data_IF_550082367827
#
_entry.id   IF_550082367827
#
_cell.length_a   1.000
_cell.length_b   1.000
_cell.length_c   1.000
_cell.angle_alpha   90.00
_cell.angle_beta   90.00
_cell.angle_gamma   90.00
#
_symmetry.space_group_name_H-M   'P 1'
#
loop_
_entity.id
_entity.type
_entity.pdbx_description
1 polymer ?
#
# COMPACT_ATOMS: atom_id res chain seq x y z
N UNK A 1 -18.01 -18.73 -16.23
CA UNK A 1 -17.69 -17.11 -16.53
C UNK A 1 -16.30 -16.71 -16.36
N UNK A 2 -15.28 -16.57 -17.25
CA UNK A 2 -14.04 -16.31 -16.57
C UNK A 2 -13.17 -15.32 -15.88
N UNK A 3 -14.04 -14.54 -15.72
CA UNK A 3 -13.97 -13.24 -14.93
C UNK A 3 -14.36 -13.20 -13.30
N UNK A 4 -15.07 -13.83 -12.72
CA UNK A 4 -15.14 -14.41 -11.13
C UNK A 4 -13.87 -14.85 -10.40
N UNK A 5 -12.86 -15.46 -11.50
CA UNK A 5 -11.86 -15.86 -10.78
C UNK A 5 -10.68 -14.70 -10.12
N UNK A 6 -10.80 -13.69 -10.22
CA UNK A 6 -9.88 -12.55 -9.90
C UNK A 6 -11.10 -11.78 -8.42
N UNK A 7 -11.85 -11.66 -8.92
CA UNK A 7 -13.00 -11.47 -7.55
C UNK A 7 -12.62 -12.24 -6.65
N UNK A 8 -12.75 -13.84 -6.73
CA UNK A 8 -12.63 -14.51 -5.63
C UNK A 8 -11.09 -14.71 -5.25
N UNK A 9 -9.99 -14.49 -5.60
CA UNK A 9 -8.41 -14.20 -5.13
C UNK A 9 -8.46 -13.36 -4.15
N UNK A 10 -9.14 -11.64 -4.72
CA UNK A 10 -9.35 -10.73 -4.13
C UNK A 10 -10.26 -10.67 -2.63
N UNK A 11 -11.57 -11.62 -3.01
CA UNK A 11 -12.48 -11.88 -1.62
C UNK A 11 -11.42 -12.74 -0.71
N UNK A 12 -10.82 -13.74 -0.87
CA UNK A 12 -9.94 -14.69 -0.17
C UNK A 12 -8.77 -14.15 0.36
N UNK A 13 -8.06 -13.00 -0.42
CA UNK A 13 -7.02 -12.22 0.43
C UNK A 13 -7.56 -11.34 1.68
N UNK A 14 -8.22 -10.64 1.64
CA UNK A 14 -9.12 -9.98 2.42
C UNK A 14 -9.36 -10.66 3.34
N UNK A 15 -10.00 -11.70 3.42
CA UNK A 15 -10.96 -12.93 4.13
C UNK A 15 -9.45 -13.53 5.37
N UNK A 16 -8.48 -14.01 4.66
CA UNK A 16 -7.51 -14.53 4.73
C UNK A 16 -7.00 -13.60 5.89
N UNK A 17 -6.22 -12.05 5.56
CA UNK A 17 -5.65 -11.30 6.23
C UNK A 17 -6.32 -10.98 7.70
N UNK A 18 -7.91 -10.32 7.29
CA UNK A 18 -8.48 -9.90 8.57
C UNK A 18 -9.20 -11.45 9.58
N UNK A 19 -9.27 -12.94 9.08
CA UNK A 19 -9.17 -14.10 10.19
C UNK A 19 -8.28 -14.10 10.50
N UNK A 20 -6.67 -13.84 9.98
CA UNK A 20 -5.84 -14.19 11.22
C UNK A 20 -5.29 -13.07 11.68
N UNK A 21 -5.43 -12.09 11.64
CA UNK A 21 -5.00 -10.89 12.33
C UNK A 21 -6.24 -10.55 13.35
N UNK A 22 -7.54 -10.44 12.88
CA UNK A 22 -8.92 -10.70 14.05
C UNK A 22 -9.77 -11.42 13.86
N UNK A 23 -9.11 -12.95 14.49
CA UNK A 23 -9.81 -13.94 14.31
C UNK A 23 -11.36 -14.11 15.26
N UNK A 24 -11.67 -13.41 16.26
CA UNK A 24 -12.61 -13.23 16.93
C UNK A 24 -13.21 -12.28 16.54
N UNK A 25 -13.23 -11.30 15.50
CA UNK A 25 -14.07 -10.49 15.27
C UNK A 25 -15.23 -10.77 14.07
N UNK A 26 -16.38 -10.31 14.47
CA UNK A 26 -17.45 -10.73 13.37
C UNK A 26 -17.14 -9.66 11.96
N UNK A 27 -16.75 -10.89 10.88
CA UNK A 27 -16.83 -10.41 9.69
C UNK A 27 -17.73 -10.27 8.59
N UNK A 28 -18.16 -9.57 7.71
CA UNK A 28 -19.26 -8.90 7.04
C UNK A 28 -18.81 -8.79 5.80
N UNK A 29 -19.57 -9.30 4.35
CA UNK A 29 -19.55 -9.00 3.89
C UNK A 29 -20.17 -8.37 2.98
N UNK A 30 -19.96 -7.18 2.32
CA UNK A 30 -20.95 -6.48 1.27
C UNK A 30 -20.11 -6.77 -0.10
N UNK A 31 -21.41 -6.92 -1.15
CA UNK A 31 -21.18 -7.18 -2.49
C UNK A 31 -21.72 -5.55 -3.15
N UNK A 32 -20.98 -5.45 -4.33
CA UNK A 32 -21.68 -4.41 -5.04
C UNK A 32 -23.07 -4.86 -5.99
N UNK A 33 -23.12 -6.18 -5.75
CA UNK A 33 -24.11 -7.20 -6.27
C UNK A 33 -24.73 -6.66 -8.45
N UNK A 34 -23.50 -6.63 -8.48
CA UNK A 34 -23.39 -6.38 -10.05
C UNK A 34 -23.58 -4.88 -9.93
N UNK A 35 -23.23 -4.09 -9.60
CA UNK A 35 -23.37 -2.25 -9.56
C UNK A 35 -22.16 -1.97 -9.18
N UNK A 36 -22.02 -0.53 -9.47
CA UNK A 36 -20.40 -0.20 -8.57
C UNK A 36 -20.27 -0.86 -7.62
N UNK A 37 -18.76 -0.17 -7.33
CA UNK A 37 -18.67 -0.58 -5.45
C UNK A 37 -19.21 0.42 -4.16
N UNK A 38 -19.71 1.52 -4.99
CA UNK A 38 -20.65 2.42 -4.37
C UNK A 38 -21.51 1.68 -3.49
N UNK A 39 -22.28 0.50 -4.42
CA UNK A 39 -23.10 -0.49 -3.54
C UNK A 39 -23.16 -0.77 -2.27
N UNK A 40 -22.10 -1.62 -2.53
CA UNK A 40 -21.35 -2.37 -1.29
C UNK A 40 -21.25 -1.66 -0.06
N UNK A 41 -20.31 -0.09 -0.29
CA UNK A 41 -20.27 0.92 0.27
C UNK A 41 -21.29 1.47 0.88
N UNK A 42 -22.55 1.66 0.41
CA UNK A 42 -23.58 2.12 0.58
C UNK A 42 -24.40 1.15 1.81
N UNK A 43 -24.31 -0.23 1.64
CA UNK A 43 -24.81 -1.36 2.11
C UNK A 43 -24.07 -1.36 3.72
N UNK A 44 -22.94 -1.35 3.46
CA UNK A 44 -21.87 -1.64 4.70
C UNK A 44 -22.16 -0.44 5.54
N UNK A 45 -22.29 0.44 4.79
CA UNK A 45 -22.59 2.28 6.03
C UNK A 45 -24.11 2.52 6.41
N UNK A 46 -24.89 1.34 5.38
CA UNK A 46 -26.03 2.02 6.32
C UNK A 46 -26.71 0.90 6.78
N UNK A 47 -25.74 -0.63 6.70
CA UNK A 47 -26.53 -1.65 8.01
C UNK A 47 -26.65 -0.98 9.48
N UNK A 48 -27.69 -0.72 9.50
CA UNK A 48 -28.36 -0.73 11.04
C UNK A 48 -28.74 -1.88 11.65
N UNK A 49 -28.92 -3.07 11.23
CA UNK A 49 -29.18 -4.38 12.01
C UNK A 49 -27.52 -4.88 12.22
N UNK A 50 -26.34 -4.62 11.69
CA UNK A 50 -25.31 -5.49 11.93
C UNK A 50 -24.22 -4.42 12.32
N UNK A 51 -24.39 -3.38 12.12
CA UNK A 51 -24.08 -1.77 12.52
C UNK A 51 -22.19 -1.90 12.63
N UNK A 52 -21.54 -2.58 11.53
CA UNK A 52 -20.33 -2.51 11.12
C UNK A 52 -19.09 -1.59 12.08
N UNK A 53 -18.57 -1.40 12.87
CA UNK A 53 -17.50 -0.26 13.48
C UNK A 53 -16.66 -0.25 12.20
N UNK A 54 -16.39 -0.96 11.31
CA UNK A 54 -15.13 -0.88 10.73
C UNK A 54 -15.50 -1.56 9.75
N UNK A 55 -14.76 -0.35 8.34
CA UNK A 55 -14.89 -1.04 6.75
C UNK A 55 -13.30 -0.77 5.91
N UNK A 56 -13.05 -2.22 6.04
CA UNK A 56 -11.70 -2.41 5.08
C UNK A 56 -12.06 -2.16 3.40
N UNK A 57 -11.75 -1.59 2.37
CA UNK A 57 -11.64 -2.18 0.78
C UNK A 57 -10.46 -1.70 0.05
N UNK A 58 -10.24 -3.21 -0.97
CA UNK A 58 -9.50 -3.20 -1.53
C UNK A 58 -10.02 -3.14 -3.11
N UNK A 59 -11.07 -2.62 -3.49
CA UNK A 59 -11.46 -2.45 -4.65
C UNK A 59 -11.98 -0.70 -5.01
N UNK A 60 -10.87 -0.05 -5.61
CA UNK A 60 -11.21 1.36 -6.39
C UNK A 60 -12.06 0.97 -7.44
N UNK A 61 -12.95 2.58 -8.05
CA UNK A 61 -13.16 2.69 -9.23
C UNK A 61 -12.59 2.41 -10.54
N UNK A 62 -12.91 1.55 -11.63
CA UNK A 62 -11.81 1.44 -12.59
C UNK A 62 -11.90 2.68 -12.84
N UNK A 63 -13.31 3.35 -13.21
CA UNK A 63 -13.67 5.24 -13.99
C UNK A 63 -13.93 5.87 -13.23
N UNK A 64 -12.35 6.61 -12.77
CA UNK A 64 -12.47 7.53 -11.94
C UNK A 64 -13.44 8.74 -11.95
N UNK A 65 -14.23 9.24 -11.23
CA UNK A 65 -15.65 9.97 -11.25
C UNK A 65 -14.66 11.59 -11.24
N UNK A 66 -15.30 12.74 -12.56
CA UNK A 66 -14.37 13.70 -12.12
C UNK A 66 -14.83 14.41 -11.39
N UNK A 67 -13.95 15.53 -10.54
CA UNK A 67 -14.28 16.05 -9.19
C UNK A 67 -15.23 17.52 -9.13
N UNK A 68 -15.85 17.39 -10.49
CA UNK A 68 -16.81 18.26 -10.09
C UNK A 68 -18.41 17.61 -10.82
N UNK A 69 -18.50 16.01 -10.67
CA UNK A 69 -19.46 15.39 -10.95
C UNK A 69 -20.67 14.86 -9.63
N UNK A 70 -21.51 14.46 -9.77
CA UNK A 70 -22.54 14.00 -8.78
C UNK A 70 -21.93 12.87 -8.49
N UNK A 71 -20.91 12.10 -8.83
CA UNK A 71 -20.88 10.70 -8.60
C UNK A 71 -19.44 11.20 -7.46
N UNK A 72 -18.60 12.07 -7.96
CA UNK A 72 -17.65 12.24 -7.13
C UNK A 72 -17.91 12.57 -5.77
N UNK A 73 -18.99 13.82 -5.79
CA UNK A 73 -19.82 13.82 -4.91
C UNK A 73 -20.61 12.94 -3.46
N UNK A 74 -20.90 12.13 -4.33
CA UNK A 74 -21.88 10.73 -3.44
C UNK A 74 -20.72 9.70 -3.23
N UNK A 75 -19.29 9.59 -3.49
CA UNK A 75 -18.36 8.85 -2.72
C UNK A 75 -17.84 9.75 -1.53
N UNK A 76 -17.02 10.99 -1.89
CA UNK A 76 -17.27 11.74 -0.87
C UNK A 76 -18.11 12.08 0.55
N UNK A 77 -19.55 12.18 0.04
CA UNK A 77 -20.29 12.11 1.02
C UNK A 77 -20.80 11.29 2.02
N UNK A 78 -20.68 9.46 1.04
CA UNK A 78 -21.02 8.65 1.85
C UNK A 78 -19.81 8.20 3.09
N UNK A 79 -18.50 8.45 2.16
CA UNK A 79 -17.58 8.08 3.76
C UNK A 79 -17.46 9.39 4.61
N UNK A 80 -18.02 10.69 4.18
CA UNK A 80 -18.57 11.56 5.25
C UNK A 80 -19.38 11.27 6.06
N UNK A 81 -20.16 10.17 5.59
CA UNK A 81 -21.63 9.71 6.48
C UNK A 81 -21.04 8.35 7.37
N UNK A 82 -20.22 7.62 7.24
CA UNK A 82 -19.08 6.72 7.55
C UNK A 82 -18.52 7.31 8.96
N UNK A 83 -17.74 8.47 8.70
CA UNK A 83 -17.26 8.98 10.00
C UNK A 83 -18.14 9.39 10.60
N UNK A 84 -19.46 10.06 10.06
CA UNK A 84 -20.47 10.56 11.17
C UNK A 84 -20.80 9.23 11.81
N UNK A 85 -21.14 8.53 11.54
CA UNK A 85 -21.78 6.79 11.74
C UNK A 85 -20.45 6.18 12.95
N UNK A 86 -19.38 6.81 13.28
CA UNK A 86 -18.50 6.51 13.89
C UNK A 86 -17.67 5.07 12.90
N UNK A 87 -17.58 5.05 12.15
CA UNK A 87 -17.21 3.83 11.51
C UNK A 87 -15.99 4.42 10.94
N UNK A 88 -14.46 2.98 11.45
CA UNK A 88 -13.19 3.38 10.84
C UNK A 88 -13.48 2.95 9.83
N UNK A 89 -12.74 3.93 8.55
CA UNK A 89 -12.53 3.35 6.48
C UNK A 89 -11.20 3.23 6.51
N UNK A 90 -10.95 2.26 5.71
CA UNK A 90 -9.53 1.82 5.52
C UNK A 90 -10.06 1.63 3.62
N UNK A 91 -8.85 1.93 2.44
CA UNK A 91 -8.87 2.21 1.37
C UNK A 91 -7.70 2.07 0.74
N UNK A 92 -7.67 0.90 0.10
CA UNK A 92 -6.56 0.58 -0.65
C UNK A 92 -5.76 1.83 -1.06
N UNK A 93 -4.61 2.10 -1.47
CA UNK A 93 -3.94 3.13 -2.15
C UNK A 93 -3.91 2.61 -3.59
N UNK A 94 -3.74 1.07 -3.80
CA UNK A 94 -3.68 0.87 -5.26
C UNK A 94 -2.11 0.19 -5.48
N UNK A 95 -1.92 -0.29 -6.20
CA UNK A 95 -1.22 -0.93 -6.69
C UNK A 95 -0.49 -0.63 -8.00
N UNK A 96 -0.53 0.63 -8.86
CA UNK A 96 -0.23 0.81 -10.47
C UNK A 96 0.96 1.85 -9.81
N UNK A 97 1.82 2.15 -8.87
CA UNK A 97 2.62 3.05 -8.54
C UNK A 97 2.01 4.77 -8.61
N UNK A 98 3.16 5.51 -9.13
CA UNK A 98 3.05 7.00 -9.38
C UNK A 98 1.49 7.04 -10.20
N UNK A 99 1.36 6.48 -10.93
CA UNK A 99 0.19 7.10 -11.76
C UNK A 99 -0.88 6.02 -12.16
N UNK A 100 -1.10 4.76 -11.25
CA UNK A 100 -2.11 3.92 -11.24
C UNK A 100 -2.55 3.66 -12.60
N UNK A 101 -1.70 3.10 -13.19
CA UNK A 101 -1.82 2.29 -14.70
C UNK A 101 -2.17 3.23 -15.61
N UNK A 102 -2.81 4.30 -15.44
CA UNK A 102 -3.58 4.83 -16.65
C UNK A 102 -2.99 5.43 -17.94
N UNK A 103 -1.52 6.00 -18.01
CA UNK A 103 -0.66 6.03 -18.71
C UNK A 103 -0.85 7.90 -19.16
N UNK A 104 -1.11 8.36 -18.13
CA UNK A 104 -1.25 9.76 -18.30
C UNK A 104 0.04 10.37 -18.48
N UNK A 105 0.95 10.31 -18.48
CA UNK A 105 2.94 10.32 -18.34
C UNK A 105 3.26 11.61 -17.36
N UNK A 106 2.26 11.70 -15.59
CA UNK A 106 1.97 12.60 -15.05
C UNK A 106 2.02 11.77 -13.69
N UNK A 107 1.90 12.27 -12.50
CA UNK A 107 1.49 11.05 -11.42
C UNK A 107 0.07 11.75 -11.16
N UNK A 108 -1.00 10.82 -10.41
CA UNK A 108 -2.23 10.61 -10.45
C UNK A 108 -2.93 9.56 -9.05
N UNK A 109 -3.95 9.51 -8.91
CA UNK A 109 -4.66 8.62 -7.90
C UNK A 109 -5.78 8.32 -7.73
N UNK A 110 -6.22 7.20 -7.36
CA UNK A 110 -7.77 6.82 -8.11
C UNK A 110 -8.80 7.74 -6.69
N UNK A 111 -9.10 8.72 -7.71
CA UNK A 111 -10.40 9.39 -6.26
C UNK A 111 -10.97 9.14 -5.78
N UNK A 112 -11.63 7.66 -6.04
CA UNK A 112 -12.75 7.03 -5.50
C UNK A 112 -12.44 6.34 -4.21
N UNK A 113 -11.17 6.07 -3.93
CA UNK A 113 -10.12 5.89 -3.04
C UNK A 113 -9.02 6.68 -1.54
N UNK A 114 -9.27 7.90 -2.99
CA UNK A 114 -7.76 9.12 -1.75
C UNK A 114 -9.16 9.88 -1.23
N UNK A 115 -10.18 9.71 -0.66
CA UNK A 115 -10.81 10.39 0.28
C UNK A 115 -10.52 11.09 1.47
N UNK A 116 -10.73 11.81 1.71
CA UNK A 116 -10.16 12.64 3.55
C UNK A 116 -11.12 12.26 4.64
N UNK A 117 -11.68 11.30 4.38
CA UNK A 117 -12.50 11.07 5.99
C UNK A 117 -12.44 9.10 5.91
N UNK A 118 -10.87 8.90 5.09
CA UNK A 118 -10.94 7.63 5.37
C UNK A 118 -9.35 7.39 5.00
N UNK A 119 -8.92 6.43 5.58
CA UNK A 119 -7.46 6.14 6.16
C UNK A 119 -6.80 5.30 4.52
N UNK A 120 -5.88 5.92 3.81
CA UNK A 120 -5.42 5.81 2.86
C UNK A 120 -4.22 4.63 3.24
N UNK A 121 -4.26 2.87 2.68
CA UNK A 121 -3.16 2.12 2.83
C UNK A 121 -2.16 2.19 2.10
N UNK A 122 -0.91 2.52 2.22
CA UNK A 122 0.42 2.06 0.87
C UNK A 122 0.92 0.96 1.23
N UNK A 123 1.91 0.20 0.20
CA UNK A 123 2.46 -1.07 0.27
C UNK A 123 4.02 -0.98 0.86
N UNK A 124 4.34 -1.79 1.64
CA UNK A 124 6.08 -1.89 1.58
C UNK A 124 6.93 -3.11 1.52
N UNK A 125 7.83 -3.28 1.45
CA UNK A 125 8.63 -4.79 1.30
C UNK A 125 9.22 -4.82 2.27
N UNK A 126 9.08 -6.12 3.01
CA UNK A 126 9.90 -6.38 3.90
C UNK A 126 11.12 -7.94 3.45
N UNK A 127 11.90 -7.20 3.44
CA UNK A 127 13.20 -8.15 3.39
C UNK A 127 13.74 -8.57 4.58
N UNK A 128 14.00 -9.86 4.77
CA UNK A 128 15.22 -10.97 6.07
C UNK A 128 16.09 -10.54 5.55
N UNK A 129 17.04 -10.62 6.12
CA UNK A 129 18.42 -11.00 5.84
C UNK A 129 18.84 -12.35 4.39
N UNK A 130 18.03 -13.48 4.69
CA UNK A 130 18.16 -13.91 3.60
C UNK A 130 17.50 -13.46 1.82
N UNK A 131 16.29 -13.28 2.28
CA UNK A 131 15.96 -12.44 1.26
C UNK A 131 16.29 -11.26 0.25
N UNK A 132 16.73 -10.18 1.05
CA UNK A 132 17.78 -8.85 0.84
C UNK A 132 19.07 -9.40 0.31
N UNK A 133 19.48 -10.60 0.78
CA UNK A 133 20.88 -10.98 0.00
C UNK A 133 20.51 -11.85 -1.36
N UNK A 134 19.65 -12.09 -1.59
CA UNK A 134 18.80 -12.82 -2.85
C UNK A 134 18.16 -11.44 -3.65
N UNK A 135 17.75 -10.22 -3.21
CA UNK A 135 17.42 -9.36 -4.10
C UNK A 135 18.25 -8.26 -4.65
N UNK A 136 18.68 -8.20 -6.15
CA UNK A 136 19.68 -7.66 -6.95
C UNK A 136 19.83 -6.20 -6.43
N UNK A 137 18.83 -5.43 -6.04
CA UNK A 137 18.55 -4.05 -5.87
C UNK A 137 18.78 -3.84 -4.67
N UNK A 138 19.11 -4.36 -3.49
CA UNK A 138 19.65 -4.69 -2.48
C UNK A 138 20.76 -4.82 -1.86
N UNK A 139 21.02 -6.19 -2.82
CA UNK A 139 22.85 -6.75 -2.81
C UNK A 139 22.96 -6.46 -4.03
N UNK A 140 23.51 -5.28 -4.43
CA UNK A 140 24.35 -5.35 -5.84
C UNK A 140 25.56 -5.63 -5.97
N UNK A 141 25.93 -6.33 -4.81
CA UNK A 141 27.23 -6.94 -5.61
C UNK A 141 28.38 -5.90 -5.23
N UNK A 142 28.31 -4.58 -5.68
CA UNK A 142 28.85 -3.22 -5.46
C UNK A 142 28.81 -2.68 -4.35
N UNK A 143 30.05 -2.56 -3.62
CA UNK A 143 30.42 -2.42 -1.81
C UNK A 143 29.87 -0.57 -1.69
N UNK A 144 29.43 0.30 -3.22
CA UNK A 144 28.93 1.42 -2.79
C UNK A 144 27.77 1.79 -2.69
N UNK A 145 26.90 0.30 -3.73
CA UNK A 145 25.63 0.83 -3.89
C UNK A 145 24.81 -0.68 -2.72
N UNK A 146 25.64 -1.41 -2.46
CA UNK A 146 25.11 -3.05 -1.75
C UNK A 146 24.19 -2.31 -0.14
N UNK A 147 23.51 -2.04 -0.21
CA UNK A 147 22.83 -1.60 0.88
C UNK A 147 22.94 -2.96 1.64
N UNK A 148 22.85 -4.32 1.87
CA UNK A 148 23.30 -5.51 2.66
C UNK A 148 24.82 -4.99 3.26
N UNK A 149 25.77 -5.25 2.10
CA UNK A 149 27.24 -4.85 2.41
C UNK A 149 27.11 -3.79 3.69
N UNK A 150 26.78 -2.49 3.49
CA UNK A 150 26.79 -1.47 3.72
C UNK A 150 26.26 -1.68 5.26
N UNK A 151 25.57 -1.97 5.83
CA UNK A 151 24.79 -2.80 7.37
C UNK A 151 25.13 -3.90 7.93
N UNK A 152 26.08 -4.81 7.01
CA UNK A 152 26.89 -5.95 7.42
C UNK A 152 28.16 -5.89 8.05
N UNK A 153 29.12 -5.19 7.91
CA UNK A 153 30.36 -4.80 7.95
C UNK A 153 30.81 -3.93 9.15
N UNK A 154 31.91 -4.55 9.86
CA UNK A 154 32.24 -4.00 11.01
C UNK A 154 32.45 -2.66 10.96
N UNK A 155 32.60 -1.55 9.64
CA UNK A 155 32.28 -0.16 10.20
C UNK A 155 31.12 -0.29 9.46
N UNK A 156 30.08 -0.38 9.87
CA UNK A 156 28.80 -0.36 8.95
C UNK A 156 28.20 1.68 8.43
N UNK A 157 27.77 1.27 7.88
CA UNK A 157 26.76 3.01 6.80
C UNK A 157 25.73 3.08 8.32
N UNK A 158 26.70 4.22 9.15
CA UNK A 158 25.67 4.45 10.39
C UNK A 158 24.31 5.04 10.13
N UNK A 159 24.15 6.14 9.00
CA UNK A 159 23.09 6.60 8.46
C UNK A 159 22.11 5.43 7.50
N UNK A 160 22.34 4.80 6.91
CA UNK A 160 21.39 3.65 6.85
C UNK A 160 21.28 2.76 7.95
N UNK A 161 21.79 2.57 9.09
CA UNK A 161 21.38 1.93 9.96
C UNK A 161 20.21 2.71 11.20
N UNK A 162 20.58 3.90 11.00
CA UNK A 162 19.67 4.79 11.74
C UNK A 162 18.03 4.93 10.89
N UNK A 163 18.36 4.87 9.55
CA UNK A 163 17.13 5.08 8.58
C UNK A 163 16.53 3.67 8.76
N UNK A 164 16.79 2.13 9.21
CA UNK A 164 16.50 0.89 9.19
C UNK A 164 15.95 1.02 10.44
N UNK A 165 16.76 1.43 11.80
CA UNK A 165 16.28 1.53 12.86
C UNK A 165 14.76 2.12 13.42
N UNK A 166 14.73 3.52 12.22
CA UNK A 166 13.19 4.01 12.24
C UNK A 166 12.56 3.45 11.52
N UNK A 167 12.57 2.53 10.04
CA UNK A 167 11.85 1.65 9.67
C UNK A 167 11.66 0.22 10.77
N UNK A 168 12.01 0.11 12.02
CA UNK A 168 11.49 -0.79 12.55
C UNK A 168 12.33 -1.88 12.93
N UNK A 169 13.37 -1.60 12.60
CA UNK A 169 14.57 -2.85 12.89
C UNK A 169 15.12 -2.71 14.39
N UNK A 170 14.79 -4.14 15.15
CA UNK A 170 15.11 -4.11 16.48
C UNK A 170 16.44 -5.20 16.65
N UNK A 171 16.96 -5.70 16.12
CA UNK A 171 17.88 -6.65 15.80
C UNK A 171 19.32 -6.10 14.89
N UNK A 172 20.67 -6.19 15.72
CA UNK A 172 21.75 -5.45 14.54
C UNK A 172 22.25 -6.65 13.84
N UNK A 173 21.95 -5.89 12.32
CA UNK A 173 22.40 -6.97 10.93
C UNK A 173 23.46 -7.98 11.27
N UNK A 174 24.56 -7.81 12.10
CA UNK A 174 25.19 -8.77 11.89
C UNK A 174 25.10 -9.64 13.60
N UNK A 175 24.06 -9.67 13.99
CA UNK A 175 23.54 -10.86 14.95
C UNK A 175 21.96 -11.66 14.37
N UNK A 176 21.99 -11.36 13.21
CA UNK A 176 20.89 -11.72 12.56
C UNK A 176 21.27 -12.78 11.95
N UNK A 177 20.81 -14.11 12.09
CA UNK A 177 20.39 -15.11 11.62
C UNK A 177 19.77 -15.58 10.42
N UNK A 178 20.63 -16.47 9.53
CA UNK A 178 19.95 -17.02 8.39
C UNK A 178 18.56 -17.35 8.21
N UNK A 179 17.46 -17.32 7.41
CA UNK A 179 16.50 -17.79 7.85
C UNK A 179 15.85 -19.04 7.79
N UNK A 180 17.26 -20.06 7.76
CA UNK A 180 17.21 -21.66 8.02
C UNK A 180 17.39 -21.91 9.80
N UNK A 181 17.79 -21.29 10.38
CA UNK A 181 17.86 -21.50 12.19
C UNK A 181 16.63 -21.90 13.02
N UNK A 182 16.41 -23.22 13.01
CA UNK A 182 15.18 -23.69 14.09
C UNK A 182 14.99 -23.14 15.11
N UNK A 183 16.18 -22.23 15.92
CA UNK A 183 15.67 -21.26 16.53
C UNK A 183 15.16 -20.02 16.60
N UNK A 184 15.02 -19.81 15.22
CA UNK A 184 14.25 -18.74 14.82
C UNK A 184 12.63 -18.69 15.10
N UNK A 185 11.89 -17.80 16.38
CA UNK A 185 10.92 -17.71 16.43
C UNK A 185 9.80 -16.76 15.54
N UNK A 186 10.44 -15.51 14.79
CA UNK A 186 9.98 -15.34 13.98
C UNK A 186 10.44 -15.28 12.38
N UNK A 187 9.56 -15.53 11.15
CA UNK A 187 9.55 -16.03 9.75
C UNK A 187 10.00 -14.64 9.21
N UNK A 188 9.81 -13.18 9.73
CA UNK A 188 9.31 -12.23 9.34
C UNK A 188 10.80 -11.25 9.96
N UNK A 189 11.55 -12.03 10.68
CA UNK A 189 12.36 -11.30 11.11
C UNK A 189 13.44 -9.65 10.14
N UNK A 190 12.93 -8.78 10.14
CA UNK A 190 12.95 -7.85 9.46
C UNK A 190 14.36 -7.31 9.59
N UNK A 191 15.58 -6.86 8.38
CA UNK A 191 16.56 -6.46 7.90
C UNK A 191 16.17 -5.24 7.41
N UNK A 192 15.35 -4.93 6.32
CA UNK A 192 14.80 -3.75 5.38
C UNK A 192 13.50 -3.91 5.24
N UNK A 193 13.27 -2.50 5.54
CA UNK A 193 11.25 -2.46 4.58
C UNK A 193 11.57 -1.91 3.95
N UNK A 194 11.43 -1.55 2.70
CA UNK A 194 11.62 -0.39 1.54
C UNK A 194 10.01 -0.08 1.09
N UNK A 195 9.65 0.78 0.25
CA UNK A 195 8.57 1.26 -0.70
C UNK A 195 8.37 0.03 -1.31
N UNK A 196 6.77 -0.64 -1.63
CA UNK A 196 6.94 -1.54 -2.62
C UNK A 196 7.32 -1.66 -3.68
N UNK A 197 7.56 -1.61 -4.66
CA UNK A 197 7.57 -1.65 -5.90
C UNK A 197 8.54 -2.12 -6.75
N UNK A 198 8.17 -3.35 -7.78
CA UNK A 198 9.05 -4.25 -8.09
C UNK A 198 9.09 -4.03 -9.88
N UNK A 199 8.79 -2.86 -10.02
CA UNK A 199 9.22 -2.47 -11.70
C UNK A 199 10.62 -2.08 -11.73
N UNK A 200 11.07 -2.69 -12.87
CA UNK A 200 12.50 -2.36 -13.09
C UNK A 200 12.62 -2.27 -14.73
N UNK A 201 13.23 -1.21 -14.88
CA UNK A 201 13.44 -0.53 -16.41
C UNK A 201 14.84 -0.79 -16.77
N UNK A 202 15.14 -1.66 -17.75
CA UNK A 202 16.42 -1.55 -18.18
C UNK A 202 16.66 -1.16 -20.02
N UNK A 203 17.69 -0.85 -20.03
CA UNK A 203 18.17 -0.66 -21.37
C UNK A 203 19.04 -2.00 -21.76
N UNK A 204 18.70 -2.99 -22.99
CA UNK A 204 18.70 -3.70 -22.92
C UNK A 204 20.58 -3.39 -24.19
N UNK A 205 21.51 -4.30 -24.15
CA UNK A 205 22.89 -3.72 -25.04
C UNK A 205 23.01 -3.42 -26.19
N UNK A 206 21.28 -3.74 -26.93
CA UNK A 206 20.83 -3.38 -28.02
C UNK A 206 19.92 -2.07 -28.19
N UNK A 207 19.96 -1.25 -27.10
CA UNK A 207 19.50 0.05 -26.86
C UNK A 207 17.68 -0.08 -26.83
N UNK A 208 17.35 -1.30 -27.01
CA UNK A 208 16.07 -1.67 -26.56
C UNK A 208 16.11 -1.39 -24.81
N UNK A 209 14.79 -0.87 -24.90
CA UNK A 209 14.38 -0.85 -23.13
C UNK A 209 13.09 -1.46 -22.82
N UNK A 210 13.53 -2.38 -21.63
CA UNK A 210 12.12 -3.36 -21.43
C UNK A 210 11.64 -2.99 -19.71
N UNK A 211 10.64 -3.20 -20.36
CA UNK A 211 9.56 -3.09 -18.93
C UNK A 211 9.56 -4.33 -18.51
N UNK A 212 9.54 -4.69 -17.06
CA UNK A 212 9.74 -6.35 -16.42
C UNK A 212 8.99 -5.72 -14.69
N UNK A 213 8.16 -5.95 -14.20
CA UNK A 213 6.75 -6.45 -14.92
C UNK A 213 6.25 -4.58 -16.01
N UNK A 214 5.02 -5.35 -16.72
CA UNK A 214 4.45 -3.72 -17.47
C UNK A 214 4.28 -2.79 -16.33
N UNK A 215 4.15 -1.51 -16.82
CA UNK A 215 3.68 -0.66 -15.72
C UNK A 215 2.50 -0.29 -15.71
N UNK A 216 1.63 -1.01 -16.79
CA UNK A 216 0.03 -1.53 -17.06
C UNK A 216 -0.06 -2.48 -15.43
N UNK A 217 0.29 -2.84 -14.65
CA UNK A 217 0.20 -4.36 -14.60
C UNK A 217 0.23 -4.26 -12.55
N UNK A 218 -0.27 -4.45 -11.76
CA UNK A 218 -0.41 -4.14 -9.94
C UNK A 218 0.97 -4.80 -9.66
N UNK A 219 2.08 -3.71 -9.38
CA UNK A 219 3.26 -4.36 -8.89
C UNK A 219 4.15 -3.12 -8.14
N UNK A 220 3.47 -2.19 -7.96
CA UNK A 220 3.83 -1.08 -6.67
C UNK A 220 3.22 -0.55 -5.82
N UNK A 221 3.16 0.53 -4.95
CA UNK A 221 2.54 0.88 -3.73
C UNK A 221 2.06 2.42 -4.55
N UNK A 222 0.69 2.80 -4.82
CA UNK A 222 0.45 3.67 -5.73
C UNK A 222 0.18 5.42 -4.21
N UNK A 223 0.87 5.80 -4.48
CA UNK A 223 0.79 7.68 -4.05
C UNK A 223 1.43 8.26 -4.65
N UNK A 224 0.96 9.60 -4.11
CA UNK A 224 1.16 11.14 -4.30
C UNK A 224 0.31 11.98 -3.83
N UNK A 225 -0.36 12.85 -4.71
CA UNK A 225 -1.08 13.98 -4.22
C UNK A 225 -2.20 14.47 -5.23
N UNK A 226 -3.56 13.75 -4.68
CA UNK A 226 -5.12 13.99 -5.53
C UNK A 226 -5.32 15.91 -5.17
N UNK A 227 -4.97 15.86 -6.12
CA UNK A 227 -5.24 17.45 -6.67
C UNK A 227 -6.86 17.95 -6.79
N UNK A 228 -7.72 16.70 -6.46
CA UNK A 228 -9.02 17.31 -7.16
C UNK A 228 -10.31 17.02 -5.42
N UNK A 229 -9.02 17.10 -4.58
CA UNK A 229 -9.86 17.91 -3.37
C UNK A 229 -8.26 18.56 -2.40
N UNK A 230 -8.65 19.57 -1.78
CA UNK A 230 -7.90 20.53 -0.97
C UNK A 230 -6.72 19.55 -0.04
N UNK A 231 -5.97 20.01 0.64
CA UNK A 231 -4.95 19.30 1.32
C UNK A 231 -6.31 19.20 3.14
N UNK A 232 -5.90 18.67 3.29
CA UNK A 232 -7.12 18.10 4.93
C UNK A 232 -6.39 19.12 5.84
N UNK A 233 -7.50 19.19 6.97
CA UNK A 233 -6.91 20.01 7.87
C UNK A 233 -5.40 19.02 9.07
N UNK A 234 -5.93 18.17 8.73
CA UNK A 234 -4.84 17.44 9.76
C UNK A 234 -3.65 16.53 9.01
N UNK A 235 -3.67 16.70 7.80
CA UNK A 235 -2.41 17.37 6.98
C UNK A 235 -1.85 18.39 7.17
N UNK A 236 -2.41 19.35 7.26
CA UNK A 236 -1.91 21.00 7.51
C UNK A 236 -1.45 21.33 8.67
N UNK A 237 -2.35 20.77 9.83
CA UNK A 237 -1.84 20.86 11.46
C UNK A 237 -0.62 20.19 11.68
N UNK A 238 -0.11 18.73 10.83
CA UNK A 238 0.81 17.96 10.60
C UNK A 238 2.08 18.89 10.34
N UNK A 239 1.97 19.88 9.45
CA UNK A 239 2.87 20.67 9.18
C UNK A 239 3.34 20.26 7.16
N UNK A 240 2.39 19.42 6.73
CA UNK A 240 2.12 19.07 5.02
C UNK A 240 1.45 20.20 4.46
N UNK A 241 1.91 20.51 3.37
CA UNK A 241 1.82 20.93 2.09
C UNK A 241 1.77 20.30 1.00
N UNK A 242 1.37 18.86 0.51
CA UNK A 242 1.28 18.09 -0.28
C UNK A 242 1.12 18.42 -1.33
N UNK A 243 2.15 18.49 -2.39
CA UNK A 243 2.53 19.13 -3.82
C UNK A 243 2.74 18.78 -4.69
N UNK A 244 2.00 17.98 -5.76
CA UNK A 244 2.01 17.22 -7.05
C UNK A 244 3.35 17.94 -7.89
N UNK A 245 4.12 16.55 -8.75
CA UNK A 245 4.67 17.06 -9.89
C UNK A 245 4.38 16.81 -11.34
N UNK A 246 4.99 16.95 -12.25
CA UNK A 246 4.63 17.03 -13.43
C UNK A 246 4.48 18.30 -14.37
N UNK A 247 3.67 18.26 -14.98
CA UNK A 247 3.56 19.49 -16.13
C UNK A 247 2.66 20.44 -15.10
N UNK A 248 1.59 20.24 -14.43
CA UNK A 248 0.90 20.96 -13.89
C UNK A 248 1.13 20.24 -12.43
N UNK A 249 1.30 21.69 -11.37
CA UNK A 249 1.50 21.40 -9.98
C UNK A 249 0.74 22.01 -9.67
N UNK A 250 0.09 21.12 -8.57
CA UNK A 250 -1.10 22.07 -7.49
C UNK A 250 -0.97 21.26 -6.10
N UNK A 251 -1.33 21.97 -5.48
CA UNK A 251 -1.77 21.16 -3.95
C UNK A 251 -2.79 20.44 -3.96
N UNK A 252 -2.84 19.47 -2.79
CA UNK A 252 -4.22 18.70 -2.72
C UNK A 252 -3.59 17.58 -1.37
N UNK A 253 -4.91 16.67 -1.43
CA UNK A 253 -4.62 15.43 -0.05
C UNK A 253 -3.52 15.04 -0.54
N UNK A 254 -2.41 13.89 0.29
CA UNK A 254 -1.20 13.74 0.02
C UNK A 254 -1.87 11.83 0.55
N UNK A 255 -1.12 12.18 -0.07
CA UNK A 255 -1.61 9.63 -0.21
C UNK A 255 -0.36 9.12 -0.09
N UNK A 256 -0.24 7.58 0.03
CA UNK A 256 -0.92 7.24 1.17
C UNK A 256 -1.12 8.06 3.07
N UNK A 257 -1.84 7.65 3.59
CA UNK A 257 -1.64 7.95 5.14
C UNK A 257 -0.85 7.35 5.94
N UNK A 258 -0.49 6.13 5.79
CA UNK A 258 -0.02 5.26 5.98
C UNK A 258 0.26 3.59 5.51
N UNK A 259 1.55 2.82 5.67
CA UNK A 259 1.45 1.73 5.09
C UNK A 259 1.58 0.28 5.66
N UNK A 260 1.78 -1.08 5.12
CA UNK A 260 2.04 -2.14 5.23
C UNK A 260 2.32 -3.04 4.78
N UNK A 261 3.08 -4.23 4.96
CA UNK A 261 3.29 -5.06 3.55
C UNK A 261 2.52 -4.95 2.78
N UNK A 262 2.97 -4.83 1.54
CA UNK A 262 2.40 -5.35 0.13
C UNK A 262 2.76 -6.42 -0.20
N UNK A 263 3.63 -6.38 -0.99
CA UNK A 263 4.32 -7.32 -1.46
C UNK A 263 6.25 -7.23 -1.61
N UNK A 264 6.73 -7.59 -2.68
CA UNK A 264 8.40 -7.73 -3.22
C UNK A 264 8.89 -9.13 -2.60
N UNK A 265 9.50 -8.74 -1.49
CA UNK A 265 10.42 -9.71 -0.84
C UNK A 265 9.68 -11.27 0.27
N UNK A 266 8.63 -10.79 0.60
CA UNK A 266 7.64 -10.98 1.36
C UNK A 266 6.29 -10.94 0.74
N UNK A 267 5.19 -12.18 0.90
CA UNK A 267 3.97 -12.36 1.04
C UNK A 267 3.25 -12.68 1.89
N UNK A 268 1.88 -12.16 2.48
CA UNK A 268 0.66 -13.00 2.68
C UNK A 268 0.65 -14.57 2.59
N UNK A 269 0.61 -15.43 3.22
CA UNK A 269 -0.16 -16.77 3.03
C UNK A 269 -1.67 -16.83 3.24
N UNK A 270 -1.87 -17.04 1.99
CA UNK A 270 -3.69 -16.65 2.20
C UNK A 270 -4.30 -18.35 1.29
N UNK A 271 -5.77 -17.94 1.63
CA UNK A 271 -6.53 -18.90 0.97
C UNK A 271 -6.43 -18.83 -0.45
N UNK A 272 -6.38 -20.00 -1.53
CA UNK A 272 -6.53 -19.76 -2.74
C UNK A 272 -7.86 -19.69 -3.31
N UNK A 273 -7.86 -19.01 -4.13
CA UNK A 273 -9.49 -19.05 -5.00
C UNK A 273 -8.84 -20.87 -6.16
N UNK A 274 -8.36 -21.29 -6.34
CA UNK A 274 -8.10 -22.50 -6.93
C UNK A 274 -8.23 -23.60 -6.08
N UNK A 275 -8.36 -23.33 -4.59
CA UNK A 275 -9.07 -24.26 -3.94
C UNK A 275 -10.34 -23.95 -3.49
N UNK A 276 -10.78 -23.19 -3.20
CA UNK A 276 -12.30 -22.56 -3.63
C UNK A 276 -12.99 -23.05 -4.21
N UNK A 277 -12.43 -22.99 -5.78
CA UNK A 277 -13.41 -23.33 -6.50
C UNK A 277 -13.15 -25.24 -6.74
N UNK A 278 -12.16 -25.56 -6.73
CA UNK A 278 -11.77 -27.41 -6.61
C UNK A 278 -11.14 -27.94 -5.54
N UNK A 279 -11.60 -28.20 -4.09
CA UNK A 279 -11.17 -28.26 -3.06
C UNK A 279 -9.90 -30.10 -3.62
N UNK A 280 -10.65 -30.18 -4.58
CA UNK A 280 -9.53 -31.79 -4.76
C UNK A 280 -8.51 -31.55 -5.74
N UNK A 281 -8.26 -30.45 -6.26
CA UNK A 281 -7.29 -30.80 -6.75
C UNK A 281 -6.46 -28.95 -6.62
N UNK A 282 -7.14 -28.08 -6.55
CA UNK A 282 -6.68 -26.37 -5.83
C UNK A 282 -5.38 -26.61 -4.86
N UNK A 283 -4.31 -25.96 -4.95
CA UNK A 283 -3.82 -25.44 -3.89
C UNK A 283 -4.35 -24.63 -2.80
N UNK A 284 -4.28 -25.67 -1.24
CA UNK A 284 -5.40 -24.58 -0.25
C UNK A 284 -4.38 -23.30 -0.18
N UNK A 285 -3.66 -22.82 -0.56
CA UNK A 285 -2.76 -21.72 0.57
C UNK A 285 -1.92 -21.61 -0.82
N UNK A 286 -1.47 -19.93 -1.22
CA UNK A 286 -0.68 -19.36 -1.66
C UNK A 286 -0.04 -17.79 -1.37
N UNK A 287 1.00 -17.81 -1.86
CA UNK A 287 1.94 -16.57 -1.46
C UNK A 287 1.07 -15.36 -2.38
N UNK A 288 0.70 -13.85 -1.67
CA UNK A 288 -0.12 -12.78 -2.29
C UNK A 288 -0.01 -12.06 -1.46
N UNK A 289 -0.60 -10.77 -2.10
CA UNK A 289 0.25 -9.65 -1.22
C UNK A 289 -0.93 -8.04 -2.27
N UNK A 290 -0.01 -7.42 -2.43
CA UNK A 290 -0.47 -5.96 -2.87
C UNK A 290 -1.51 -4.81 -1.44
N UNK A 291 -1.47 -3.56 -2.00
CA UNK A 291 -2.36 -2.91 -1.40
C UNK A 291 -3.03 -3.47 -0.56
N UNK A 292 -3.97 -4.24 -1.15
CA UNK A 292 -5.16 -4.99 -1.25
C UNK A 292 -4.79 -6.19 -0.18
N UNK A 293 -3.72 -6.28 0.58
CA UNK A 293 -3.33 -7.07 2.01
C UNK A 293 -3.04 -6.26 3.03
N UNK A 294 -2.39 -5.25 2.46
CA UNK A 294 -2.01 -4.25 3.63
C UNK A 294 -3.17 -3.98 4.59
N UNK A 295 -4.37 -3.43 3.37
CA UNK A 295 -5.56 -2.36 4.11
C UNK A 295 -6.47 -3.11 4.90
N UNK A 296 -6.81 -4.47 5.04
CA UNK A 296 -7.18 -5.22 5.75
C UNK A 296 -6.44 -5.41 6.97
N UNK A 297 -5.39 -5.84 6.99
CA UNK A 297 -4.32 -6.01 7.91
C UNK A 297 -4.53 -4.38 9.34
N UNK A 298 -4.54 -3.24 8.25
CA UNK A 298 -4.62 -1.82 9.14
C UNK A 298 -5.88 -1.99 10.29
N UNK A 299 -6.93 -2.22 9.27
CA UNK A 299 -8.43 -2.63 9.53
C UNK A 299 -8.36 -3.30 10.71
N UNK A 300 -7.65 -4.50 10.77
CA UNK A 300 -7.49 -5.89 11.84
C UNK A 300 -6.64 -4.96 13.08
N UNK A 301 -6.21 -4.36 12.84
CA UNK A 301 -5.10 -3.70 14.05
C UNK A 301 -6.36 -2.83 14.77
N UNK A 302 -6.97 -1.98 14.16
CA UNK A 302 -7.74 -1.32 14.71
C UNK A 302 -9.24 -1.81 15.60
N UNK A 303 -9.38 -2.86 15.17
CA UNK A 303 -10.57 -3.57 15.65
C UNK A 303 -9.85 -3.90 16.95
N UNK A 304 -8.96 -4.64 16.90
CA UNK A 304 -7.66 -5.06 18.34
C UNK A 304 -7.85 -3.36 19.38
N UNK A 305 -7.55 -2.32 18.27
CA UNK A 305 -7.53 -0.87 19.36
C UNK A 305 -8.78 -1.04 19.83
N UNK A 306 -10.24 -0.93 19.23
CA UNK A 306 -11.29 -0.71 19.61
C UNK A 306 -11.70 -2.04 20.63
N UNK A 307 -11.18 -3.26 20.73
CA UNK A 307 -10.97 -3.93 22.12
C UNK A 307 -10.86 -3.64 22.65
N UNK A 308 -9.60 -2.63 22.82
CA UNK A 308 -8.78 -2.47 24.16
C UNK A 308 -9.55 -1.41 24.80
N UNK A 309 -9.89 -0.30 23.63
CA UNK A 309 -10.51 0.99 23.91
C UNK A 309 -11.82 0.33 24.52
N UNK A 310 -13.00 -0.69 24.27
CA UNK A 310 -14.08 -1.22 24.89
C UNK A 310 -13.80 -1.16 26.21
N UNK A 311 -12.71 -2.10 26.49
CA UNK A 311 -12.65 -2.63 27.74
C UNK A 311 -11.95 -1.98 28.66
N UNK A 312 -11.43 -0.37 28.61
CA UNK A 312 -11.03 0.96 29.09
C UNK A 312 -12.42 1.47 29.07
N UNK A 313 -13.57 1.16 28.73
CA UNK A 313 -14.60 1.90 28.59
C UNK A 313 -14.96 3.36 27.41
N UNK A 314 -13.79 3.66 26.73
CA UNK A 314 -13.67 4.14 26.01
C UNK A 314 -14.62 4.00 24.15
N UNK A 315 -15.07 5.24 23.86
CA UNK A 315 -16.00 4.93 22.46
C UNK A 315 -14.75 4.47 21.77
N UNK A 316 -15.52 3.50 20.63
CA UNK A 316 -14.68 3.52 19.40
C UNK A 316 -13.75 3.99 18.56
N UNK A 317 -12.93 3.86 18.06
CA UNK A 317 -12.32 5.23 17.25
C UNK A 317 -12.98 6.02 16.48
N UNK A 318 -13.49 5.37 15.09
CA UNK A 318 -14.56 5.65 14.34
C UNK A 318 -13.80 6.65 13.29
N UNK A 319 -13.68 7.74 13.21
CA UNK A 319 -13.06 8.32 12.15
C UNK A 319 -11.70 8.92 13.07
N UNK A 320 -10.38 8.76 12.75
CA UNK A 320 -9.62 8.89 13.47
C UNK A 320 -7.95 9.49 12.68
N UNK A 321 -8.53 9.67 11.30
CA UNK A 321 -7.03 10.23 10.52
C UNK A 321 -6.03 11.44 11.23
N UNK A 322 -6.87 12.66 12.04
CA UNK A 322 -6.02 12.99 12.73
C UNK A 322 -5.23 13.00 13.95
N UNK A 323 -5.80 11.42 14.68
CA UNK A 323 -5.11 11.10 15.48
C UNK A 323 -4.16 10.15 15.35
N UNK A 324 -3.90 10.12 13.76
CA UNK A 324 -2.92 9.26 13.50
C UNK A 324 -1.82 10.21 13.27
N UNK A 325 -2.06 11.03 12.71
CA UNK A 325 -0.90 12.26 12.36
C UNK A 325 -0.59 12.78 13.32
N UNK A 326 -1.52 13.16 14.72
CA UNK A 326 -0.85 13.63 15.84
C UNK A 326 -0.34 12.64 16.85
N UNK A 327 -0.16 11.16 16.56
CA UNK A 327 0.35 10.20 17.08
C UNK A 327 2.00 10.38 16.55
N UNK A 328 2.04 10.42 14.93
CA UNK A 328 3.36 10.21 14.48
C UNK A 328 4.03 11.75 14.81
N UNK A 329 3.24 12.98 15.22
CA UNK A 329 4.03 14.35 15.51
C UNK A 329 4.50 13.96 17.00
N UNK A 330 3.66 13.35 18.04
CA UNK A 330 3.98 12.90 19.57
C UNK A 330 4.96 11.90 19.73
N UNK A 331 4.62 10.84 18.97
CA UNK A 331 5.25 9.54 19.18
C UNK A 331 5.97 8.74 17.53
N UNK A 332 6.93 9.40 17.24
CA UNK A 332 7.21 9.13 16.06
C UNK A 332 7.27 7.72 15.42
N UNK A 333 7.88 6.99 16.67
CA UNK A 333 8.14 5.41 17.04
C UNK A 333 6.96 4.80 16.69
N UNK A 334 6.00 5.15 17.01
CA UNK A 334 4.27 4.74 16.50
C UNK A 334 3.91 4.01 15.03
N UNK A 335 5.01 4.46 14.41
CA UNK A 335 5.29 4.27 12.90
C UNK A 335 6.36 3.96 12.63
N UNK A 336 6.79 2.80 12.00
CA UNK A 336 8.47 2.55 11.29
C UNK A 336 8.17 3.14 10.06
N UNK A 337 9.61 4.67 9.84
CA UNK A 337 10.16 5.31 8.96
C UNK A 337 10.28 4.67 7.61
N UNK A 338 9.67 4.27 6.21
CA UNK A 338 10.39 3.71 5.61
C UNK A 338 10.94 5.29 4.36
N UNK A 339 12.51 5.19 4.79
CA UNK A 339 12.91 5.44 3.67
C UNK A 339 13.72 5.69 2.95
N UNK A 340 13.61 4.06 2.48
CA UNK A 340 14.20 3.51 1.19
C UNK A 340 13.25 3.10 0.13
N UNK A 341 13.62 3.41 -1.26
CA UNK A 341 12.94 2.51 -2.14
C UNK A 341 12.36 4.03 -3.02
N UNK A 342 10.91 3.56 -4.04
CA UNK A 342 10.56 4.78 -4.83
C UNK A 342 9.56 4.15 -5.15
N UNK A 343 8.29 5.19 -5.90
CA UNK A 343 6.69 4.50 -6.50
C UNK A 343 6.96 4.83 -7.84
N UNK A 344 8.50 5.53 -8.21
CA UNK A 344 8.57 5.63 -9.74
C UNK A 344 7.82 4.75 -11.03
N UNK A 345 7.07 5.31 -11.88
CA UNK A 345 6.12 4.35 -12.77
C UNK A 345 5.05 5.09 -13.79
N UNK A 346 5.25 6.25 -13.43
CA UNK A 346 4.90 7.00 -14.73
C UNK A 346 4.90 6.94 -16.43
N UNK A 347 4.63 6.48 -17.11
CA UNK A 347 4.08 6.88 -18.75
C UNK A 347 3.45 7.14 -19.24
N UNK A 348 3.34 7.43 -20.48
CA UNK A 348 2.28 8.05 -21.66
C UNK A 348 1.94 7.13 -22.80
N UNK A 349 0.87 6.47 -23.43
CA UNK A 349 0.94 5.65 -24.56
C UNK A 349 1.56 6.59 -26.25
N UNK A 350 2.79 6.09 -26.70
CA UNK A 350 3.01 6.29 -27.91
C UNK A 350 3.08 5.53 -29.01
N UNK A 351 3.25 5.85 -30.21
CA UNK A 351 3.61 4.81 -31.25
C UNK A 351 5.06 4.10 -31.31
N UNK A 352 5.01 3.12 -31.82
CA UNK A 352 6.48 2.37 -31.47
C UNK A 352 7.36 2.74 -31.90
N UNK A 353 7.69 4.54 -33.08
CA UNK A 353 8.82 4.44 -33.74
C UNK A 353 8.85 5.98 -32.76
N UNK A 354 8.33 6.05 -31.70
CA UNK A 354 8.67 7.29 -30.89
C UNK A 354 9.74 6.97 -29.62
N UNK A 355 10.92 7.99 -29.82
CA UNK A 355 12.05 7.72 -29.18
C UNK A 355 11.62 7.32 -27.80
N UNK A 356 12.61 6.09 -27.31
CA UNK A 356 12.45 6.24 -25.71
C UNK A 356 10.97 5.09 -25.87
N UNK A 357 10.57 4.53 -26.97
CA UNK A 357 9.22 3.95 -26.40
C UNK A 357 9.63 2.07 -26.23
N UNK A 358 8.94 2.22 -25.41
CA UNK A 358 8.86 0.38 -25.48
C UNK A 358 7.25 -0.53 -25.19
N UNK A 359 7.79 -1.60 -25.22
CA UNK A 359 6.83 -2.37 -25.46
C UNK A 359 6.41 -2.63 -24.01
N UNK A 360 4.89 -2.05 -23.75
CA UNK A 360 4.54 -2.63 -22.15
C UNK A 360 3.52 -3.84 -22.64
N UNK A 361 3.96 -5.07 -22.29
CA UNK A 361 3.76 -6.56 -23.03
C UNK A 361 2.11 -6.81 -22.38
N UNK A 362 1.73 -6.28 -21.04
CA UNK A 362 0.36 -6.58 -20.36
C UNK A 362 -0.80 -5.93 -21.03
N UNK A 363 -0.54 -4.52 -22.01
CA UNK A 363 -1.10 -3.73 -22.53
C UNK A 363 -1.18 -3.88 -24.10
N UNK A 364 -0.50 -4.33 -24.54
CA UNK A 364 0.35 -4.42 -26.15
C UNK A 364 0.27 -3.32 -26.63
N UNK A 365 0.75 -2.04 -25.94
CA UNK A 365 0.79 -1.02 -26.21
C UNK A 365 2.34 -0.92 -26.30
N UNK A 366 2.75 0.48 -26.94
CA UNK A 366 4.23 0.99 -27.28
C UNK A 366 4.28 2.19 -25.99
N UNK A 367 4.74 2.26 -24.49
CA UNK A 367 4.51 3.54 -24.06
C UNK A 367 5.73 4.08 -24.06
N UNK A 368 5.99 5.37 -23.23
CA UNK A 368 7.12 5.81 -23.01
C UNK A 368 7.36 5.82 -21.54
N UNK A 369 7.90 5.82 -20.83
CA UNK A 369 8.46 6.39 -19.20
C UNK A 369 8.52 7.53 -19.16
N UNK A 370 8.38 8.00 -18.04
CA UNK A 370 8.73 9.58 -17.77
C UNK A 370 9.51 9.65 -16.26
N UNK A 371 9.80 8.99 -15.68
CA UNK A 371 10.50 8.77 -14.71
C UNK A 371 10.21 9.91 -13.62
N UNK A 372 8.74 10.48 -13.74
CA UNK A 372 8.36 11.39 -12.73
C UNK A 372 7.36 9.91 -12.00
N UNK A 373 7.54 10.03 -10.57
CA UNK A 373 6.71 9.87 -9.17
C UNK A 373 7.71 10.33 -8.14
N UNK A 374 7.96 9.20 -6.86
CA UNK A 374 8.27 9.97 -5.81
C UNK A 374 9.01 8.63 -5.03
N UNK A 375 9.84 9.11 -4.04
CA UNK A 375 10.91 8.71 -4.06
C UNK A 375 10.31 8.63 -2.52
N UNK A 376 10.85 7.12 -1.40
CA UNK A 376 10.27 7.44 0.26
C UNK A 376 11.92 8.43 0.90
N UNK A 377 11.38 8.83 2.28
CA UNK A 377 12.09 10.43 2.39
C UNK A 377 11.89 9.70 3.95
N UNK A 378 12.66 10.45 4.78
CA UNK A 378 12.11 10.50 6.24
C UNK A 378 10.88 11.54 6.81
N UNK A 379 10.36 10.64 7.58
CA UNK A 379 8.88 11.01 7.86
C UNK A 379 8.26 10.84 6.91
N UNK A 380 7.11 11.77 6.87
CA UNK A 380 5.79 11.43 5.93
C UNK A 380 6.40 11.71 4.35
N UNK A 381 5.86 10.85 3.44
CA UNK A 381 6.00 10.73 1.92
C UNK A 381 5.19 10.27 1.08
N UNK A 382 5.24 10.32 -0.33
CA UNK A 382 4.24 10.21 -1.00
C UNK A 382 3.75 8.31 -1.30
N UNK A 383 5.42 7.55 -0.84
CA UNK A 383 4.82 6.02 -1.48
C UNK A 383 4.46 5.88 -0.32
N UNK A 384 4.58 6.01 1.45
CA UNK A 384 4.57 4.80 2.10
C UNK A 384 3.97 6.07 3.53
N UNK A 385 3.44 6.99 3.16
CA UNK A 385 2.87 7.97 4.21
C UNK A 385 3.40 8.27 5.13
N UNK A 386 2.90 7.98 6.30
CA UNK A 386 3.60 8.39 7.81
C UNK A 386 3.83 6.67 8.35
N UNK A 387 4.22 5.75 7.19
CA UNK A 387 4.88 4.26 7.38
C UNK A 387 4.00 3.06 8.07
N UNK A 388 4.45 1.97 8.28
CA UNK A 388 3.93 0.88 8.51
C UNK A 388 4.03 0.76 10.44
N UNK A 389 2.90 0.16 10.95
CA UNK A 389 2.59 0.27 12.61
C UNK A 389 3.48 0.07 13.64
N UNK A 390 3.69 0.71 14.14
CA UNK A 390 4.25 0.08 15.57
C UNK A 390 3.16 0.08 16.33
N UNK A 391 2.42 -1.10 16.14
CA UNK A 391 1.39 -1.53 16.99
C UNK A 391 0.93 -1.95 18.66
N UNK A 392 2.06 -1.92 19.32
CA UNK A 392 2.19 -1.39 20.76
C UNK A 392 2.47 -0.41 21.63
N UNK A 393 2.97 0.75 20.10
CA UNK A 393 4.07 1.80 20.62
C UNK A 393 2.09 2.83 20.26
N UNK A 394 1.86 2.63 19.14
CA UNK A 394 0.31 3.26 18.23
C UNK A 394 -0.86 2.80 19.45
#
# INVERSE_FOLDING_TARGET
PTGWTGFIDETALDISVVASAAPNSTQLLYSFVGQTHFTAYQQAIWDLVNNPGILTSSFPEDAEPTPNSLFYLAYSDLFTDAALRNMSVFLSSGDGGSQTEYGSGSPLLRTSHTVSTAIVVGGTSISTLASAQSDPTLATGVPASDLVTQVMSDTPNLDLLMAMTAAGLTTLPTNMVANSDPTQTDPLLRLFETTWNNYYFSYSKSGKGELSPSYSSNNSSSGGVDTTQGTPSYQTDFGLTPTSIGPTVATGRGAPDVSALASGNAFYYVLSASYLNDPSTGTLTHGDGGTSAATPLWASLTAQFDAVFENQHLPQLGYYNDLLYMAAAIAPGAFNDISLGNNISTYYVATKDTPGAVLDENSGDYVVPTGLGFDAESGYDYTTGLGSPNGLLL
#
